data_IF_558821317577
#
_entry.id   IF_558821317577
#
_cell.length_a   1.000
_cell.length_b   1.000
_cell.length_c   1.000
_cell.angle_alpha   90.00
_cell.angle_beta   90.00
_cell.angle_gamma   90.00
#
_symmetry.space_group_name_H-M   'P 1'
#
loop_
_entity.id
_entity.type
_entity.pdbx_description
1 polymer ?
#
# COMPACT_ATOMS: atom_id res chain seq x y z
N UNK A 1 -2.46 -14.15 -1.77
CA UNK A 1 -2.48 -13.48 -0.74
C UNK A 1 -2.70 -11.86 -1.55
N UNK A 2 -4.09 -10.78 -1.12
CA UNK A 2 -3.82 -9.80 -2.18
C UNK A 2 -3.71 -8.40 -1.28
N UNK A 3 -3.19 -7.84 -1.26
CA UNK A 3 -2.38 -6.70 -0.84
C UNK A 3 -2.81 -5.40 -1.78
N UNK A 4 -3.50 -4.24 -0.98
CA UNK A 4 -3.19 -2.94 -1.63
C UNK A 4 -2.30 -2.17 -1.26
N UNK A 5 -1.24 -1.80 -2.29
CA UNK A 5 -0.09 -0.71 -2.37
C UNK A 5 -0.72 0.46 -2.15
N UNK A 6 -0.17 1.44 -1.26
CA UNK A 6 -0.83 2.75 -1.48
C UNK A 6 0.32 3.65 -1.23
N UNK A 7 0.75 4.06 -2.23
CA UNK A 7 1.42 5.51 -2.27
C UNK A 7 0.37 6.83 -2.17
N UNK A 8 1.47 7.57 -1.43
CA UNK A 8 1.37 8.96 -1.04
C UNK A 8 2.13 9.80 -0.81
N UNK A 9 1.99 11.29 -0.70
CA UNK A 9 2.49 12.08 -0.01
C UNK A 9 2.78 12.21 1.48
N UNK A 10 4.19 12.60 1.88
CA UNK A 10 4.36 12.63 3.37
C UNK A 10 4.87 13.79 3.72
N UNK A 11 3.95 14.51 4.54
CA UNK A 11 4.46 16.03 5.36
C UNK A 11 5.84 15.44 5.60
N UNK A 12 6.36 14.77 6.14
CA UNK A 12 7.44 14.92 6.86
C UNK A 12 8.76 14.66 5.81
N UNK A 13 9.21 15.38 4.87
CA UNK A 13 10.13 15.76 3.72
C UNK A 13 11.71 16.13 4.25
N UNK A 14 12.31 15.26 5.08
CA UNK A 14 13.69 15.67 5.34
C UNK A 14 14.79 15.09 4.53
N UNK A 15 15.49 14.61 3.83
CA UNK A 15 16.59 14.26 3.45
C UNK A 15 15.92 13.36 2.62
N UNK A 16 14.79 12.65 2.82
CA UNK A 16 14.15 11.47 1.65
C UNK A 16 13.25 12.63 0.40
N UNK A 17 13.29 13.60 0.50
CA UNK A 17 13.14 14.36 -0.48
C UNK A 17 13.89 13.88 -1.98
N UNK A 18 15.32 13.91 -1.28
CA UNK A 18 16.59 13.37 -2.76
C UNK A 18 15.79 12.07 -3.00
N UNK A 19 15.01 10.81 -2.60
CA UNK A 19 15.21 10.02 -3.15
C UNK A 19 13.61 9.53 -3.75
N UNK A 20 12.62 10.87 -3.46
CA UNK A 20 11.42 10.30 -4.10
C UNK A 20 11.74 11.00 -5.91
N UNK A 21 12.82 11.94 -6.49
CA UNK A 21 13.25 12.15 -7.38
C UNK A 21 11.88 13.48 -7.35
N UNK A 22 11.50 14.01 -6.90
CA UNK A 22 10.44 15.26 -6.93
C UNK A 22 8.77 14.72 -7.80
N UNK A 23 8.74 13.58 -8.15
CA UNK A 23 7.38 12.60 -8.68
C UNK A 23 6.53 12.82 -7.18
N UNK A 24 5.04 13.89 -7.26
CA UNK A 24 4.10 13.89 -6.64
C UNK A 24 3.52 12.62 -5.96
N UNK A 25 2.76 12.59 -5.28
CA UNK A 25 2.32 11.56 -4.86
C UNK A 25 2.89 10.06 -4.53
N UNK A 26 4.56 10.74 -4.44
CA UNK A 26 5.56 8.95 -4.34
C UNK A 26 6.14 9.11 -3.73
N UNK A 27 6.10 10.03 -2.19
CA UNK A 27 7.22 10.07 -1.59
C UNK A 27 7.20 8.94 -0.30
N UNK A 28 6.03 8.18 0.05
CA UNK A 28 5.67 7.01 1.16
C UNK A 28 5.17 6.33 0.72
N UNK A 29 5.17 4.75 1.16
CA UNK A 29 4.52 4.10 0.92
C UNK A 29 4.46 2.80 2.14
N UNK A 30 2.57 2.51 1.88
CA UNK A 30 2.01 1.54 2.76
C UNK A 30 1.88 0.11 2.01
N UNK A 31 0.68 -0.38 2.69
CA UNK A 31 0.13 -1.43 2.79
C UNK A 31 -1.15 -1.67 3.53
N UNK A 32 -2.34 -1.86 3.17
CA UNK A 32 -3.21 -2.19 3.86
C UNK A 32 -3.82 -4.05 3.08
N UNK A 33 -4.65 -4.69 3.97
CA UNK A 33 -5.55 -5.89 3.73
C UNK A 33 -6.48 -6.00 4.55
N UNK A 34 -7.84 -6.54 3.25
CA UNK A 34 -8.84 -6.67 3.95
C UNK A 34 -8.73 -8.47 4.21
N UNK A 35 -8.85 -8.73 5.57
CA UNK A 35 -9.08 -9.88 6.26
C UNK A 35 -10.33 -10.62 6.35
N UNK A 36 -10.73 -11.72 5.54
CA UNK A 36 -12.38 -11.64 5.00
C UNK A 36 -13.13 -12.79 5.79
N UNK A 37 -12.41 -13.28 7.21
CA UNK A 37 -12.42 -14.29 7.82
C UNK A 37 -12.97 -13.57 9.25
N UNK A 38 -11.79 -12.92 9.34
CA UNK A 38 -12.10 -11.70 10.58
C UNK A 38 -13.04 -10.77 10.49
N UNK A 39 -13.52 -10.22 8.98
CA UNK A 39 -13.74 -8.91 8.76
C UNK A 39 -13.14 -7.90 9.58
N UNK A 40 -11.65 -7.49 9.05
CA UNK A 40 -10.73 -6.81 9.70
C UNK A 40 -10.04 -6.62 8.44
N UNK A 41 -9.46 -4.68 8.56
CA UNK A 41 -8.14 -4.46 8.07
C UNK A 41 -7.33 -4.12 8.76
N UNK A 42 -6.15 -4.67 8.15
CA UNK A 42 -4.92 -4.69 8.33
C UNK A 42 -4.04 -3.61 7.53
N UNK A 43 -3.43 -2.86 8.37
CA UNK A 43 -2.54 -1.74 7.71
C UNK A 43 -0.99 -1.43 8.01
N UNK A 44 -0.25 -2.27 7.15
CA UNK A 44 1.00 -2.15 7.61
C UNK A 44 2.01 -0.92 6.99
N UNK A 45 3.09 -0.41 7.57
CA UNK A 45 3.13 0.97 7.75
C UNK A 45 4.57 1.24 8.06
N UNK A 46 5.61 1.32 7.30
CA UNK A 46 7.01 1.27 7.81
C UNK A 46 7.51 3.24 7.70
N UNK A 47 7.19 4.01 9.38
CA UNK A 47 7.66 4.92 9.23
C UNK A 47 8.81 5.48 9.85
N UNK A 48 9.70 6.32 10.31
CA UNK A 48 11.35 6.97 9.85
C UNK A 48 11.69 6.08 10.73
N UNK A 49 11.15 5.41 11.84
CA UNK A 49 11.60 4.44 12.92
C UNK A 49 11.16 3.60 13.70
N UNK A 50 9.85 3.38 13.13
CA UNK A 50 9.09 2.22 13.73
C UNK A 50 8.19 1.84 12.64
N UNK A 51 7.90 0.52 12.91
CA UNK A 51 7.32 -0.39 11.88
C UNK A 51 5.70 0.08 12.91
N UNK A 52 4.16 0.39 12.08
CA UNK A 52 3.32 0.15 12.40
C UNK A 52 2.28 -0.78 12.05
N UNK A 53 1.25 -1.77 12.70
CA UNK A 53 0.54 -2.45 12.51
C UNK A 53 -0.73 -1.86 13.00
N UNK A 54 -1.81 -1.52 12.82
CA UNK A 54 -3.02 -0.58 12.32
C UNK A 54 -4.02 -2.06 12.01
N UNK A 55 -5.65 -2.58 12.96
CA UNK A 55 -6.30 -3.15 12.63
C UNK A 55 -7.64 -2.45 12.65
N UNK A 56 -8.23 -1.98 11.69
CA UNK A 56 -9.43 -1.70 11.59
C UNK A 56 -10.87 -2.33 11.91
N UNK A 57 -12.02 -2.43 12.28
CA UNK A 57 -13.00 -3.58 12.62
C UNK A 57 -14.35 -2.17 12.32
N UNK A 58 -15.31 -2.80 11.37
CA UNK A 58 -16.32 -2.13 11.20
C UNK A 58 -16.25 -0.76 10.66
N UNK A 59 -17.00 0.12 11.40
CA UNK A 59 -17.34 1.36 11.11
C UNK A 59 -16.22 2.11 11.35
N UNK A 60 -15.02 1.58 12.40
CA UNK A 60 -13.73 2.47 12.02
C UNK A 60 -13.05 2.35 11.03
N UNK A 61 -13.35 1.14 10.01
CA UNK A 61 -12.43 0.69 8.59
C UNK A 61 -12.66 2.23 7.87
N UNK A 62 -14.10 2.44 7.61
CA UNK A 62 -15.20 2.89 6.65
C UNK A 62 -14.04 4.50 6.51
N UNK A 63 -13.78 5.63 7.18
CA UNK A 63 -12.73 6.45 6.94
C UNK A 63 -11.85 6.43 6.64
N UNK A 64 -10.83 5.23 7.12
CA UNK A 64 -9.74 4.49 6.31
C UNK A 64 -9.55 4.36 5.46
N UNK A 65 -10.56 3.72 4.76
CA UNK A 65 -10.58 3.33 3.31
C UNK A 65 -11.11 4.11 2.34
N UNK A 66 -12.34 5.27 2.84
CA UNK A 66 -12.58 6.31 2.05
C UNK A 66 -10.83 7.39 2.12
N UNK A 67 -10.11 7.29 2.81
CA UNK A 67 -9.11 8.60 2.68
C UNK A 67 -8.02 7.84 1.93
N UNK A 68 -8.16 6.52 1.55
CA UNK A 68 -6.86 5.76 0.97
C UNK A 68 -7.13 6.10 -0.56
N UNK A 69 -8.16 5.97 -1.15
CA UNK A 69 -9.33 6.20 -2.34
C UNK A 69 -9.69 7.19 -2.61
N UNK A 70 -9.35 8.26 -1.55
CA UNK A 70 -9.63 10.40 -2.08
C UNK A 70 -8.11 10.44 -2.39
N UNK A 71 -7.38 10.04 -1.42
CA UNK A 71 -5.95 10.67 -1.15
C UNK A 71 -4.53 9.65 -1.60
N UNK A 72 -4.86 8.15 -1.65
CA UNK A 72 -3.51 7.70 -2.20
C UNK A 72 -3.84 7.08 -3.66
N UNK A 73 -2.74 7.23 -4.00
CA UNK A 73 -2.82 6.34 -5.17
C UNK A 73 -2.45 4.77 -5.28
N UNK A 74 -3.38 3.50 -5.45
CA UNK A 74 -3.56 2.21 -4.54
C UNK A 74 -3.57 1.45 -5.80
N UNK A 75 -2.42 -0.11 -5.71
CA UNK A 75 -2.70 -1.06 -6.55
C UNK A 75 -3.20 -2.25 -5.96
N UNK A 76 -3.91 -2.78 -6.17
CA UNK A 76 -4.08 -4.15 -5.81
C UNK A 76 -2.74 -4.93 -6.30
N UNK A 77 -2.71 -6.25 -5.58
CA UNK A 77 -1.60 -6.97 -5.99
C UNK A 77 -1.87 -8.21 -5.39
N UNK A 78 -1.40 -9.53 -5.83
CA UNK A 78 -1.69 -10.66 -5.10
C UNK A 78 -0.17 -11.18 -4.83
N UNK A 79 0.31 -11.49 -4.22
CA UNK A 79 1.32 -12.46 -3.87
C UNK A 79 0.84 -13.81 -3.88
N UNK A 80 1.73 -14.78 -4.73
CA UNK A 80 1.53 -16.26 -4.32
C UNK A 80 2.43 -16.75 -3.42
N UNK A 81 3.32 -16.09 -2.33
CA UNK A 81 4.44 -16.69 -1.18
C UNK A 81 3.26 -16.43 0.08
N UNK A 82 3.37 -16.65 1.27
CA UNK A 82 3.21 -15.59 2.35
C UNK A 82 4.25 -15.83 3.52
N UNK A 83 5.07 -16.05 3.20
CA UNK A 83 6.65 -16.02 3.47
C UNK A 83 7.14 -14.72 3.12
N UNK A 84 7.56 -13.50 4.46
CA UNK A 84 8.02 -12.98 4.47
C UNK A 84 9.52 -12.76 4.60
N UNK A 85 10.50 -12.37 3.44
CA UNK A 85 11.88 -12.14 3.56
C UNK A 85 11.89 -10.62 4.32
N UNK A 86 13.08 -10.86 5.18
CA UNK A 86 13.16 -9.76 6.34
C UNK A 86 14.73 -9.11 5.31
N UNK A 87 14.40 -7.94 5.15
CA UNK A 87 15.10 -7.05 4.16
C UNK A 87 16.40 -6.74 5.41
N UNK A 88 17.26 -6.01 4.92
CA UNK A 88 18.81 -5.88 5.74
C UNK A 88 18.91 -4.61 6.04
N UNK A 89 18.00 -3.74 5.03
CA UNK A 89 17.89 -2.36 5.03
C UNK A 89 16.59 -2.13 4.98
N UNK A 90 15.70 -1.36 6.34
CA UNK A 90 14.17 -1.49 6.58
C UNK A 90 14.17 -0.05 6.36
N UNK A 91 13.52 0.27 4.79
CA UNK A 91 12.51 1.65 5.30
C UNK A 91 10.85 1.00 4.38
N UNK A 92 10.57 2.18 3.85
CA UNK A 92 8.76 2.39 3.37
C UNK A 92 8.88 1.03 1.85
N UNK A 93 9.89 1.44 1.08
CA UNK A 93 10.16 0.68 0.19
C UNK A 93 10.28 -0.86 -0.09
N UNK A 94 11.79 -0.81 0.84
CA UNK A 94 12.07 -2.24 1.39
C UNK A 94 11.03 -3.04 2.04
N UNK A 95 10.62 -2.53 3.11
CA UNK A 95 9.32 -3.34 3.55
C UNK A 95 8.08 -3.90 2.98
N UNK A 96 7.84 -3.00 1.76
CA UNK A 96 6.28 -3.45 0.69
C UNK A 96 7.24 -4.35 0.05
N UNK A 97 8.33 -3.88 -0.69
CA UNK A 97 8.54 -5.14 -1.83
C UNK A 97 9.00 -6.26 -1.45
N UNK A 98 9.37 -6.55 -0.12
CA UNK A 98 9.45 -7.76 0.97
C UNK A 98 8.07 -8.45 0.90
N UNK A 99 6.95 -7.61 1.75
CA UNK A 99 5.80 -7.88 2.01
C UNK A 99 5.44 -8.41 0.69
N UNK A 100 5.17 -8.25 -0.28
CA UNK A 100 4.64 -8.43 -1.69
C UNK A 100 5.38 -9.67 -2.47
N UNK A 101 6.16 -9.88 -1.70
CA UNK A 101 7.21 -10.91 -2.52
C UNK A 101 8.14 -10.47 -3.78
N UNK A 102 8.15 -8.92 -3.97
CA UNK A 102 9.02 -8.41 -5.18
C UNK A 102 10.32 -8.88 -4.84
N UNK A 103 11.12 -9.12 -5.78
CA UNK A 103 13.08 -9.06 -5.35
C UNK A 103 13.27 -8.05 -6.45
N UNK A 104 14.43 -7.96 -6.22
CA UNK A 104 15.16 -6.60 -6.96
C UNK A 104 15.96 -5.68 -5.92
N UNK A 105 17.30 -5.49 -5.93
CA UNK A 105 17.94 -4.37 -5.40
C UNK A 105 17.73 -2.74 -6.06
N UNK A 106 17.28 -2.71 -7.20
CA UNK A 106 17.10 -1.32 -7.91
C UNK A 106 16.13 -0.72 -7.27
N UNK A 107 14.76 -1.26 -6.90
CA UNK A 107 13.42 -0.43 -6.46
C UNK A 107 13.87 -0.16 -5.14
N UNK A 108 14.17 1.19 -5.22
CA UNK A 108 14.35 1.87 -3.66
C UNK A 108 13.80 3.24 -4.02
N UNK A 109 12.78 3.96 -4.68
CA UNK A 109 11.89 4.23 -4.47
C UNK A 109 10.19 3.76 -4.75
N UNK A 110 9.33 4.44 -4.29
CA UNK A 110 8.11 4.63 -4.44
C UNK A 110 7.21 3.98 -5.74
N UNK A 111 7.98 5.36 -6.53
CA UNK A 111 7.49 5.35 -7.97
C UNK A 111 8.44 4.01 -8.72
N UNK A 112 9.56 3.69 -8.92
CA UNK A 112 10.16 2.52 -8.83
C UNK A 112 9.10 1.36 -8.52
N UNK A 113 8.85 1.18 -7.49
CA UNK A 113 8.16 0.06 -6.55
C UNK A 113 6.57 0.25 -7.46
N UNK A 114 5.89 1.19 -7.64
CA UNK A 114 4.81 1.25 -8.00
C UNK A 114 5.02 0.70 -9.53
N UNK A 115 5.65 1.30 -10.48
CA UNK A 115 6.36 0.66 -11.87
C UNK A 115 6.13 -0.66 -11.93
N UNK A 116 7.20 -1.69 -10.88
CA UNK A 116 7.32 -2.65 -11.35
C UNK A 116 5.70 -3.40 -10.94
N UNK A 117 5.31 -3.25 -9.58
CA UNK A 117 4.12 -3.41 -9.27
C UNK A 117 2.88 -3.83 -10.72
N UNK A 118 2.69 -2.55 -11.44
CA UNK A 118 2.27 -2.40 -12.74
C UNK A 118 2.52 -3.65 -13.86
N UNK A 119 3.95 -3.92 -14.07
CA UNK A 119 4.09 -4.44 -14.74
C UNK A 119 4.52 -6.50 -14.51
N UNK A 120 4.23 -6.64 -13.19
CA UNK A 120 3.89 -7.88 -12.39
C UNK A 120 2.51 -7.57 -12.20
N UNK A 121 1.94 -7.22 -13.46
CA UNK A 121 0.19 -7.62 -12.92
C UNK A 121 -0.26 -6.81 -12.03
N UNK A 122 0.03 -5.98 -11.46
CA UNK A 122 -1.27 -5.31 -10.13
C UNK A 122 -1.98 -4.36 -10.80
N UNK A 123 -2.80 -4.28 -10.69
CA UNK A 123 -4.08 -3.58 -11.00
C UNK A 123 -4.02 -2.19 -9.98
N UNK A 124 -4.29 -0.79 -10.74
CA UNK A 124 -4.52 0.43 -10.60
C UNK A 124 -5.91 0.30 -10.03
N UNK A 125 -6.23 0.51 -8.27
CA UNK A 125 -7.51 1.02 -7.84
C UNK A 125 -7.90 2.04 -8.50
N UNK A 126 -9.40 2.42 -9.03
CA UNK A 126 -9.25 4.13 -9.65
C UNK A 126 -10.76 4.42 -9.09
N UNK A 127 -10.77 5.36 -8.01
CA UNK A 127 -12.39 5.72 -7.56
C UNK A 127 -13.25 6.67 -8.48
N UNK A 128 -13.98 6.46 -8.72
CA UNK A 128 -14.76 7.27 -9.62
C UNK A 128 -15.25 8.12 -8.57
N UNK A 129 -14.98 9.94 -8.53
CA UNK A 129 -15.52 10.62 -7.78
C UNK A 129 -16.83 10.70 -7.57
N UNK A 130 -17.46 10.06 -7.73
CA UNK A 130 -19.07 10.01 -7.57
C UNK A 130 -19.29 9.06 -7.94
N UNK A 131 -20.21 9.24 -6.41
CA UNK A 131 -21.19 7.55 -5.72
C UNK A 131 -20.76 6.39 -5.35
N UNK A 132 -19.85 7.29 -3.83
CA UNK A 132 -19.51 5.64 -3.31
C UNK A 132 -21.04 5.05 -2.60
N UNK A 133 -20.94 3.95 -3.17
CA UNK A 133 -21.72 2.55 -2.74
C UNK A 133 -20.86 1.46 -2.23
N UNK A 134 -20.05 1.69 -0.84
CA UNK A 134 -19.06 1.36 0.12
C UNK A 134 -19.39 -0.07 -0.31
N UNK A 135 -20.96 -0.94 -0.19
CA UNK A 135 -21.46 -2.13 -0.35
C UNK A 135 -20.24 -2.97 -1.65
N UNK A 136 -20.26 -2.61 -3.01
CA UNK A 136 -19.62 -2.84 -4.06
C UNK A 136 -18.07 -3.22 -4.40
N UNK A 137 -18.02 -2.22 -3.03
CA UNK A 137 -16.37 -2.08 -3.41
C UNK A 137 -15.83 -3.05 -2.84
N UNK A 138 -16.53 -3.82 -1.36
CA UNK A 138 -16.54 -4.41 -0.47
C UNK A 138 -16.31 -6.25 -1.45
N UNK A 139 -17.70 -6.01 -2.13
CA UNK A 139 -17.51 -6.97 -2.80
C UNK A 139 -16.47 -7.71 -4.29
N UNK A 140 -15.74 -6.76 -4.66
CA UNK A 140 -14.65 -6.42 -5.42
C UNK A 140 -13.45 -7.07 -4.78
N UNK A 141 -13.33 -6.47 -3.78
CA UNK A 141 -12.05 -6.75 -3.33
C UNK A 141 -11.83 -7.90 -2.09
N UNK A 142 -13.35 -9.09 -2.22
CA UNK A 142 -13.48 -9.97 -1.51
C UNK A 142 -13.86 -11.14 -2.74
N UNK A 143 -13.98 -10.85 -4.12
CA UNK A 143 -13.73 -11.73 -4.88
C UNK A 143 -12.34 -11.98 -5.35
#
# INVERSE_FOLDING_TARGET
MKWIVCFCESKNIGIWKLFTLGKPNFSHVFAVRYDQETDVWIKLEFGTERFHCSVFRGEQATPMIQALFDFXTCIEYETADNAISMPRAMYCVSFIKHLVGLKGFWMVTPHQLYCELLRKGGTPIFVQSNTLKSHNLMESIAS
#
